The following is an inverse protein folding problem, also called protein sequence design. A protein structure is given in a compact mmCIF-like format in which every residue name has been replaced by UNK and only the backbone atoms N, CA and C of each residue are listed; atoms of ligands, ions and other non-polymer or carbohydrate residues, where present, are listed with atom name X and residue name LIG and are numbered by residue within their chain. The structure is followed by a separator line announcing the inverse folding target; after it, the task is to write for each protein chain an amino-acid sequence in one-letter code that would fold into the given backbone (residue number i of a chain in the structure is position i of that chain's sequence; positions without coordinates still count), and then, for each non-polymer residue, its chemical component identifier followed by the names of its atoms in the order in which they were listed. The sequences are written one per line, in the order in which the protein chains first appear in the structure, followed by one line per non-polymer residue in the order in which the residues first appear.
data_IF_788289472426
#
_entry.id   IF_788289472426
#
_cell.length_a   1.000
_cell.length_b   1.000
_cell.length_c   1.000
_cell.angle_alpha   90.00
_cell.angle_beta   90.00
_cell.angle_gamma   90.00
#
_symmetry.space_group_name_H-M   'P 1'
#
loop_
_entity.id
_entity.type
_entity.pdbx_description
1 polymer ?
#
# COMPACT_ATOMS: atom_id res chain seq x y z
N UNK A 1 -6.83 -4.21 28.31
CA UNK A 1 -6.07 -5.46 26.88
C UNK A 1 -4.92 -4.58 26.69
N UNK A 2 -4.05 -5.29 26.36
CA UNK A 2 -2.74 -4.54 26.04
C UNK A 2 -3.12 -4.08 23.98
N UNK A 3 -2.04 -3.57 24.00
CA UNK A 3 -2.06 -2.78 22.34
C UNK A 3 -1.86 -4.22 21.09
N UNK A 4 -0.58 -5.19 22.30
CA UNK A 4 -1.02 -6.16 21.17
C UNK A 4 -1.82 -7.27 20.95
N UNK A 5 -2.83 -7.48 22.18
CA UNK A 5 -4.14 -8.05 21.71
C UNK A 5 -5.46 -6.76 20.78
N UNK A 6 -5.27 -5.88 20.56
CA UNK A 6 -6.00 -5.44 19.50
C UNK A 6 -5.57 -4.88 18.76
N UNK A 7 -4.03 -5.35 18.58
CA UNK A 7 -3.50 -5.35 17.10
C UNK A 7 -3.86 -6.68 16.30
N UNK A 8 -3.72 -7.68 17.24
CA UNK A 8 -4.19 -9.00 16.95
C UNK A 8 -5.35 -9.40 16.27
N UNK A 9 -6.68 -8.81 17.01
CA UNK A 9 -7.82 -8.85 16.57
C UNK A 9 -8.39 -7.93 15.46
N UNK A 10 -7.64 -6.74 15.29
CA UNK A 10 -7.74 -6.18 13.33
C UNK A 10 -6.85 -6.77 13.00
N UNK A 11 -5.91 -7.43 12.90
CA UNK A 11 -5.04 -8.23 11.67
C UNK A 11 -5.57 -9.72 11.95
N UNK A 12 -6.71 -10.37 12.58
CA UNK A 12 -7.85 -11.29 12.19
C UNK A 12 -6.79 -12.64 12.70
N UNK A 13 -6.16 -12.61 13.96
CA UNK A 13 -5.27 -13.44 14.62
C UNK A 13 -6.25 -14.77 14.95
N UNK A 14 -5.91 -16.09 14.09
CA UNK A 14 -6.98 -17.48 15.01
C UNK A 14 -6.41 -17.63 16.55
N UNK A 15 -5.37 -16.88 17.07
CA UNK A 15 -5.64 -17.10 18.53
C UNK A 15 -6.34 -16.91 19.25
N UNK A 16 -6.91 -15.44 19.42
CA UNK A 16 -7.81 -14.49 19.66
C UNK A 16 -9.22 -15.48 19.77
N UNK A 17 -9.87 -15.51 20.94
CA UNK A 17 -11.37 -15.75 21.12
C UNK A 17 -12.64 -15.09 20.66
N UNK A 18 -13.79 -15.39 19.88
CA UNK A 18 -14.65 -14.76 19.15
C UNK A 18 -15.37 -13.72 20.05
N UNK A 19 -15.26 -14.08 21.63
CA UNK A 19 -16.06 -13.05 22.45
C UNK A 19 -14.81 -11.75 22.77
N UNK A 20 -13.74 -11.73 22.40
CA UNK A 20 -12.86 -10.67 22.54
C UNK A 20 -12.33 -9.94 21.12
N UNK A 21 -12.81 -10.62 20.24
CA UNK A 21 -12.72 -9.99 18.32
C UNK A 21 -13.99 -9.25 18.52
N UNK A 22 -15.30 -9.44 18.86
CA UNK A 22 -16.60 -9.07 18.55
C UNK A 22 -16.64 -7.73 19.56
N UNK A 23 -15.87 -7.52 20.48
CA UNK A 23 -15.25 -6.98 21.96
C UNK A 23 -15.25 -5.64 20.58
N UNK A 24 -13.67 -6.18 20.62
CA UNK A 24 -12.60 -5.13 19.77
C UNK A 24 -13.42 -4.43 18.55
N UNK A 25 -13.88 -5.43 17.82
CA UNK A 25 -14.26 -4.76 16.58
C UNK A 25 -15.83 -3.82 16.46
N UNK A 26 -16.26 -4.08 17.93
CA UNK A 26 -17.41 -3.14 17.96
C UNK A 26 -16.97 -1.77 18.53
N UNK A 27 -15.93 -1.74 19.28
CA UNK A 27 -15.21 -0.43 19.54
C UNK A 27 -14.65 0.13 18.56
N UNK A 28 -13.95 -0.74 17.66
CA UNK A 28 -13.35 -0.11 16.88
C UNK A 28 -14.42 0.48 16.04
N UNK A 29 -15.37 -0.02 15.36
CA UNK A 29 -16.55 0.56 14.27
C UNK A 29 -17.18 2.08 15.06
N UNK A 30 -17.09 1.61 16.11
CA UNK A 30 -18.16 2.98 17.18
C UNK A 30 -16.61 4.26 17.20
N UNK A 31 -15.75 4.09 17.57
CA UNK A 31 -14.61 4.87 17.35
C UNK A 31 -14.38 5.43 15.77
N UNK A 32 -14.69 5.23 14.72
CA UNK A 32 -14.68 4.99 13.26
C UNK A 32 -13.31 4.61 12.58
N UNK A 33 -12.85 3.79 13.78
CA UNK A 33 -11.02 3.51 13.31
C UNK A 33 -11.57 2.60 12.48
N UNK A 34 -10.55 2.46 11.30
CA UNK A 34 -11.39 1.88 10.13
C UNK A 34 -11.07 0.59 10.22
N UNK A 35 -12.43 -0.30 10.61
CA UNK A 35 -11.65 -2.01 11.04
C UNK A 35 -11.69 -2.80 9.34
N UNK A 36 -11.59 -1.82 8.64
CA UNK A 36 -11.51 -2.59 7.18
C UNK A 36 -9.87 -2.09 6.48
N UNK A 37 -9.04 -1.43 7.12
CA UNK A 37 -7.57 -1.62 6.59
C UNK A 37 -7.24 -2.84 6.71
N UNK A 38 -7.22 -3.96 5.94
CA UNK A 38 -6.85 -5.00 5.22
C UNK A 38 -5.85 -5.82 5.92
N UNK A 39 -6.34 -6.94 6.93
CA UNK A 39 -5.86 -8.15 7.14
C UNK A 39 -5.98 -9.04 5.83
N UNK A 40 -6.21 -8.08 4.86
CA UNK A 40 -6.13 -8.83 3.45
C UNK A 40 -5.81 -8.11 2.72
N UNK A 41 -4.40 -8.08 2.00
CA UNK A 41 -3.49 -7.57 1.24
C UNK A 41 -3.51 -6.41 1.63
N UNK A 42 -2.88 -5.68 2.37
CA UNK A 42 -2.46 -4.29 3.15
C UNK A 42 -1.80 -3.69 1.31
N UNK A 43 -2.60 -2.88 0.89
CA UNK A 43 -2.21 -2.05 -0.63
C UNK A 43 -0.79 -2.20 -1.07
N UNK A 44 -0.90 -2.52 -1.91
CA UNK A 44 0.69 -2.98 -2.13
C UNK A 44 1.27 -1.86 -2.66
N UNK A 45 2.57 -0.89 -2.50
CA UNK A 45 2.86 0.07 -3.42
C UNK A 45 3.90 -0.18 -4.00
N UNK A 46 3.73 -0.62 -5.30
CA UNK A 46 4.91 -0.50 -6.29
C UNK A 46 5.48 0.74 -6.53
N UNK A 47 6.76 1.51 -5.98
CA UNK A 47 7.23 2.50 -6.14
C UNK A 47 8.32 2.28 -7.60
N UNK A 48 8.18 3.33 -8.96
CA UNK A 48 9.32 3.03 -10.00
C UNK A 48 9.83 4.70 -9.75
N UNK A 49 11.46 4.21 -9.80
CA UNK A 49 12.11 5.31 -9.68
C UNK A 49 12.77 5.51 -11.17
N UNK A 50 12.90 6.48 -11.76
CA UNK A 50 13.64 6.69 -12.94
C UNK A 50 14.64 8.26 -12.52
N UNK A 51 16.03 7.77 -12.52
CA UNK A 51 16.72 9.01 -12.14
C UNK A 51 17.21 9.43 -13.69
N UNK A 52 17.24 10.90 -13.74
CA UNK A 52 17.82 11.33 -14.37
C UNK A 52 17.46 10.90 -16.13
N UNK A 53 16.06 11.30 -16.24
CA UNK A 53 15.57 11.04 -17.19
C UNK A 53 15.69 12.04 -18.12
N UNK A 54 16.45 11.81 -19.83
CA UNK A 54 16.65 12.83 -20.80
C UNK A 54 15.65 13.79 -21.11
N UNK A 55 14.48 12.81 -21.06
CA UNK A 55 13.32 13.40 -21.51
C UNK A 55 12.27 13.41 -19.98
N UNK A 56 10.89 13.76 -19.61
CA UNK A 56 9.71 13.27 -18.96
C UNK A 56 9.56 12.27 -19.36
N UNK A 57 9.21 10.85 -18.17
CA UNK A 57 8.85 10.47 -18.27
C UNK A 57 8.02 9.75 -19.05
N UNK A 58 6.73 10.53 -19.07
CA UNK A 58 5.45 10.20 -20.03
C UNK A 58 6.15 10.66 -21.41
N UNK A 59 6.93 11.28 -21.76
CA UNK A 59 7.27 11.21 -23.20
C UNK A 59 8.60 10.61 -23.72
N UNK A 60 8.99 9.69 -22.62
CA UNK A 60 10.33 8.75 -22.89
C UNK A 60 9.22 7.11 -23.25
N UNK A 61 9.28 6.56 -24.40
CA UNK A 61 9.19 5.59 -24.98
C UNK A 61 8.99 4.54 -24.53
N UNK A 62 10.42 4.02 -23.77
CA UNK A 62 10.86 3.12 -22.91
C UNK A 62 10.65 3.45 -21.60
N UNK A 63 10.53 4.56 -20.88
CA UNK A 63 9.53 4.57 -19.40
C UNK A 63 8.02 4.35 -19.68
N UNK A 64 7.35 4.99 -20.51
CA UNK A 64 6.18 5.31 -20.80
C UNK A 64 5.62 3.82 -20.72
N UNK A 65 6.33 2.54 -21.57
CA UNK A 65 6.32 1.47 -21.65
C UNK A 65 6.04 0.53 -20.57
N UNK A 66 7.21 1.27 -19.55
CA UNK A 66 7.46 0.20 -18.18
C UNK A 66 6.33 0.76 -17.45
N UNK A 67 6.01 2.01 -17.90
CA UNK A 67 5.14 2.51 -16.74
C UNK A 67 3.35 1.83 -16.77
N UNK A 68 3.04 1.83 -18.17
CA UNK A 68 2.26 1.42 -18.46
C UNK A 68 2.23 -0.36 -18.22
N UNK A 69 3.18 -1.38 -18.44
CA UNK A 69 3.82 -2.75 -17.83
C UNK A 69 3.32 -2.75 -16.13
N UNK A 70 3.52 -1.95 -15.47
CA UNK A 70 2.97 -2.13 -14.51
C UNK A 70 1.90 -1.86 -13.74
N UNK A 71 1.33 -0.54 -14.44
CA UNK A 71 -0.22 -0.04 -14.09
C UNK A 71 -0.96 -1.19 -14.55
N UNK A 72 -0.55 -2.03 -15.66
CA UNK A 72 -1.64 -3.03 -16.08
C UNK A 72 -1.35 -4.68 -15.25
N UNK A 73 -0.45 -4.48 -15.02
CA UNK A 73 -0.21 -5.71 -13.88
C UNK A 73 -0.60 -5.61 -12.54
N UNK A 74 -0.52 -4.30 -12.56
CA UNK A 74 -1.31 -3.70 -10.87
C UNK A 74 -3.19 -3.70 -11.32
N UNK A 75 -3.86 -3.48 -12.12
CA UNK A 75 -4.54 -3.49 -12.28
C UNK A 75 -5.93 -4.36 -12.02
N UNK A 76 -5.16 -5.69 -11.17
CA UNK A 76 -5.76 -6.72 -11.18
C UNK A 76 -5.70 -6.93 -9.59
N UNK A 77 -4.99 -6.15 -9.13
CA UNK A 77 -4.92 -5.90 -7.93
C UNK A 77 -4.91 -4.71 -6.92
N UNK A 78 -5.30 -4.85 -5.51
CA UNK A 78 -5.09 -4.00 -4.49
C UNK A 78 -3.58 -3.61 -4.99
N UNK A 79 -3.28 -3.17 -5.60
CA UNK A 79 -1.91 -2.28 -5.76
C UNK A 79 -1.69 -0.77 -6.50
N UNK A 80 -1.50 -0.22 -5.43
CA UNK A 80 -1.18 1.22 -5.99
C UNK A 80 0.14 1.80 -6.71
N UNK A 81 0.49 1.96 -7.72
CA UNK A 81 1.71 2.46 -8.95
C UNK A 81 2.31 4.22 -8.54
N UNK A 82 3.22 4.10 -7.49
CA UNK A 82 3.62 5.16 -7.56
C UNK A 82 4.60 5.47 -8.48
N UNK A 83 5.25 7.00 -9.25
CA UNK A 83 6.14 6.81 -10.54
C UNK A 83 6.84 8.11 -9.89
N UNK A 84 8.28 8.12 -10.06
CA UNK A 84 9.03 9.63 -9.73
C UNK A 84 9.85 9.82 -10.20
N UNK A 85 10.44 10.64 -10.85
CA UNK A 85 11.70 11.11 -11.17
C UNK A 85 12.72 11.62 -10.46
N UNK A 86 13.33 11.38 -10.48
CA UNK A 86 14.87 11.77 -9.43
C UNK A 86 15.81 12.38 -10.26
N UNK A 87 16.05 13.86 -9.99
CA UNK A 87 17.13 14.60 -10.86
C UNK A 87 18.04 14.88 -9.63
N UNK A 88 19.62 14.16 -10.49
CA UNK A 88 20.56 14.03 -9.42
C UNK A 88 21.17 15.09 -10.27
N UNK A 89 21.19 16.52 -9.11
CA UNK A 89 22.30 17.57 -9.29
C UNK A 89 23.37 16.76 -9.09
N UNK A 90 23.95 16.00 -10.61
CA UNK A 90 25.63 16.19 -10.38
C UNK A 90 25.92 17.56 -10.32
N UNK A 91 26.75 18.15 -10.01
CA UNK A 91 28.03 19.14 -9.76
C UNK A 91 28.85 19.08 -10.27
N UNK A 92 29.12 19.03 -11.91
CA UNK A 92 30.33 19.35 -12.88
C UNK A 92 30.12 20.69 -13.14
#
# INVERSE_FOLDING_TARGET
MAISTVSRVLNNDSRISEATKKKVLRVAKKLGYPGEISSGRGSKVVMFFVSNPHKSIESDEFFSGVQRGILRGAGSSDIHCLVQSIRSKKSF
#
